data_IF_128254374500
#
_entry.id   IF_128254374500
#
_cell.length_a   1.000
_cell.length_b   1.000
_cell.length_c   1.000
_cell.angle_alpha   90.00
_cell.angle_beta   90.00
_cell.angle_gamma   90.00
#
_symmetry.space_group_name_H-M   'P 1'
#
loop_
_entity.id
_entity.type
_entity.pdbx_description
1 polymer ?
#
# COMPACT_ATOMS: atom_id res chain seq x y z
N UNK A 1 -6.41 10.30 -6.53
CA UNK A 1 -4.94 10.07 -6.48
C UNK A 1 -4.61 8.76 -5.79
N UNK A 2 -3.71 7.99 -6.38
CA UNK A 2 -3.30 6.71 -5.81
C UNK A 2 -1.86 6.76 -5.33
N UNK A 3 -1.48 5.78 -4.51
CA UNK A 3 -0.12 5.72 -3.98
C UNK A 3 0.82 5.03 -4.96
N UNK A 4 2.05 5.50 -5.03
CA UNK A 4 3.03 4.92 -5.93
C UNK A 4 3.44 3.53 -5.51
N UNK A 5 4.59 3.08 -6.02
CA UNK A 5 5.10 1.75 -5.69
C UNK A 5 5.99 1.80 -4.45
N UNK A 6 5.68 0.92 -3.49
CA UNK A 6 6.45 0.87 -2.26
C UNK A 6 5.95 1.84 -1.20
N UNK A 7 5.00 2.70 -1.60
CA UNK A 7 4.43 3.68 -0.67
C UNK A 7 3.55 3.00 0.37
N UNK A 8 3.83 3.26 1.64
CA UNK A 8 3.05 2.66 2.73
C UNK A 8 1.65 3.25 2.79
N UNK A 9 0.68 2.41 3.14
CA UNK A 9 -0.70 2.84 3.22
C UNK A 9 -0.91 3.71 4.46
N UNK A 10 -1.66 4.80 4.30
CA UNK A 10 -1.93 5.74 5.39
C UNK A 10 -2.15 5.01 6.71
N UNK A 11 -1.79 5.66 7.82
CA UNK A 11 -1.94 5.10 9.16
C UNK A 11 -1.64 3.60 9.18
N UNK A 12 -2.67 2.79 9.01
CA UNK A 12 -2.51 1.33 9.01
C UNK A 12 -3.18 0.70 7.80
N UNK A 13 -4.25 1.32 7.31
CA UNK A 13 -4.98 0.81 6.16
C UNK A 13 -6.14 1.74 5.79
N UNK A 14 -5.81 2.91 5.27
CA UNK A 14 -6.85 3.86 4.90
C UNK A 14 -7.08 3.91 3.39
N UNK A 15 -6.29 4.69 2.65
CA UNK A 15 -6.43 4.82 1.20
C UNK A 15 -6.09 3.53 0.47
N UNK A 16 -6.43 3.48 -0.82
CA UNK A 16 -6.16 2.30 -1.63
C UNK A 16 -4.91 2.51 -2.50
N UNK A 17 -4.66 1.55 -3.40
CA UNK A 17 -3.50 1.63 -4.28
C UNK A 17 -3.95 1.88 -5.72
N UNK A 18 -2.99 2.24 -6.56
CA UNK A 18 -3.28 2.51 -7.97
C UNK A 18 -4.00 1.34 -8.62
N UNK A 19 -4.23 1.45 -9.92
CA UNK A 19 -4.91 0.41 -10.67
C UNK A 19 -3.96 -0.72 -11.03
N UNK A 20 -3.80 -1.67 -10.10
CA UNK A 20 -2.91 -2.80 -10.33
C UNK A 20 -2.04 -3.11 -9.13
N UNK A 21 -1.80 -2.11 -8.29
CA UNK A 21 -0.97 -2.31 -7.10
C UNK A 21 -1.82 -2.83 -5.94
N UNK A 22 -1.14 -3.23 -4.87
CA UNK A 22 -1.81 -3.74 -3.68
C UNK A 22 -1.15 -3.18 -2.42
N UNK A 23 -1.72 -3.52 -1.26
CA UNK A 23 -1.18 -3.06 0.02
C UNK A 23 -0.92 -4.23 0.96
N UNK A 24 0.35 -4.54 1.17
CA UNK A 24 0.75 -5.63 2.05
C UNK A 24 0.81 -5.14 3.50
N UNK A 25 0.89 -6.07 4.45
CA UNK A 25 0.95 -5.72 5.86
C UNK A 25 1.72 -6.78 6.65
N UNK A 26 3.01 -6.91 6.34
CA UNK A 26 3.86 -7.88 7.03
C UNK A 26 3.94 -7.54 8.52
N UNK A 27 4.93 -8.10 9.20
CA UNK A 27 5.12 -7.85 10.63
C UNK A 27 5.40 -6.38 10.90
N UNK A 28 4.36 -5.56 10.82
CA UNK A 28 4.48 -4.13 11.05
C UNK A 28 3.14 -3.42 10.86
N UNK A 29 2.90 -2.33 11.58
CA UNK A 29 1.65 -1.57 11.49
C UNK A 29 1.53 -0.80 10.18
N UNK A 30 2.62 -0.13 9.79
CA UNK A 30 2.63 0.64 8.56
C UNK A 30 2.64 -0.28 7.35
N UNK A 31 1.47 -0.54 6.79
CA UNK A 31 1.33 -1.39 5.64
C UNK A 31 2.06 -0.79 4.44
N UNK A 32 2.46 -1.65 3.49
CA UNK A 32 3.18 -1.18 2.31
C UNK A 32 2.32 -1.33 1.06
N UNK A 33 2.42 -0.38 0.15
CA UNK A 33 1.66 -0.41 -1.09
C UNK A 33 2.60 -0.42 -2.28
N UNK A 34 2.47 -1.44 -3.14
CA UNK A 34 3.32 -1.56 -4.32
C UNK A 34 2.66 -2.40 -5.40
N UNK A 35 3.30 -2.48 -6.55
CA UNK A 35 2.78 -3.25 -7.67
C UNK A 35 2.29 -4.63 -7.22
N UNK A 36 1.58 -5.33 -8.11
CA UNK A 36 1.06 -6.65 -7.81
C UNK A 36 2.18 -7.68 -7.69
N UNK A 37 2.70 -8.10 -8.83
CA UNK A 37 3.78 -9.09 -8.86
C UNK A 37 4.61 -8.94 -10.13
N UNK A 38 5.84 -8.83 -10.02
#
# INVERSE_FOLDING_TARGET
ACVGDGQRCASWSGPYCCDGYYCSCRSMPYCRCRNNSX
#
